data_IF_059439486287
#
_entry.id   IF_059439486287
#
_cell.length_a   1.000
_cell.length_b   1.000
_cell.length_c   1.000
_cell.angle_alpha   90.00
_cell.angle_beta   90.00
_cell.angle_gamma   90.00
#
_symmetry.space_group_name_H-M   'P 1'
#
loop_
_entity.id
_entity.type
_entity.pdbx_description
1 polymer ?
#
# COMPACT_ATOMS: atom_id res chain seq x y z
N UNK A 1 42.10 2.28 38.59
CA UNK A 1 41.31 0.98 38.44
C UNK A 1 40.20 2.51 37.23
N UNK A 2 40.97 2.77 36.57
CA UNK A 2 39.68 3.69 35.28
C UNK A 2 39.34 2.84 34.16
N UNK A 3 37.97 2.58 33.99
CA UNK A 3 37.92 1.71 32.46
C UNK A 3 36.30 2.36 32.12
N UNK A 4 36.75 3.64 31.66
CA UNK A 4 36.33 4.91 30.65
C UNK A 4 35.28 4.30 30.02
N UNK A 5 34.00 4.64 30.35
CA UNK A 5 32.61 5.04 29.34
C UNK A 5 33.56 5.60 28.07
N UNK A 6 33.17 4.79 26.93
CA UNK A 6 33.48 5.53 25.45
C UNK A 6 32.38 5.12 24.55
N UNK A 7 31.30 5.48 24.57
CA UNK A 7 31.06 6.25 23.16
C UNK A 7 30.87 5.41 21.86
N UNK A 8 30.51 4.08 21.42
CA UNK A 8 30.23 3.62 20.39
C UNK A 8 29.24 4.80 19.32
N UNK A 9 30.10 5.47 18.77
CA UNK A 9 29.65 6.05 17.79
C UNK A 9 29.39 5.36 16.37
N UNK A 10 28.10 4.95 16.10
CA UNK A 10 27.81 4.41 15.10
C UNK A 10 27.87 4.94 13.77
N UNK A 11 29.59 4.66 13.53
CA UNK A 11 30.16 5.06 11.96
C UNK A 11 28.94 4.53 10.73
N UNK A 12 28.83 5.38 9.90
CA UNK A 12 27.49 5.52 9.19
C UNK A 12 28.66 4.61 7.59
N UNK A 13 28.50 3.60 7.07
CA UNK A 13 29.47 3.15 6.38
C UNK A 13 29.86 3.54 5.07
N UNK A 14 30.97 3.72 4.35
CA UNK A 14 31.59 4.54 3.76
C UNK A 14 30.48 4.29 2.34
N UNK A 15 30.23 3.05 1.81
CA UNK A 15 29.31 2.78 1.02
C UNK A 15 27.73 3.66 0.57
N UNK A 16 27.49 3.71 1.90
CA UNK A 16 25.88 4.60 2.31
C UNK A 16 26.22 6.01 2.01
N UNK A 17 27.51 6.55 3.23
CA UNK A 17 28.09 8.03 2.49
C UNK A 17 27.86 8.42 1.64
N UNK A 18 28.80 7.05 0.41
CA UNK A 18 28.54 7.37 -1.00
C UNK A 18 27.49 7.82 -1.65
N UNK A 19 26.43 6.49 -1.36
CA UNK A 19 25.04 6.59 -1.86
C UNK A 19 24.10 8.08 -1.54
N UNK A 20 24.88 8.42 -0.31
CA UNK A 20 23.87 9.68 -0.26
C UNK A 20 24.11 11.03 -0.62
N UNK A 21 25.41 11.16 -1.09
CA UNK A 21 26.73 11.90 -1.85
C UNK A 21 26.10 12.05 -3.50
N UNK A 22 25.52 11.04 -3.74
CA UNK A 22 25.46 10.56 -5.53
C UNK A 22 23.88 11.06 -5.67
N UNK A 23 23.02 10.70 -4.19
CA UNK A 23 21.48 10.88 -4.39
C UNK A 23 21.19 12.94 -4.19
N UNK A 24 22.17 13.48 -3.38
CA UNK A 24 22.69 14.73 -3.68
C UNK A 24 23.17 15.31 -4.70
N UNK A 25 23.72 14.72 -5.55
CA UNK A 25 24.53 15.69 -6.64
C UNK A 25 23.14 14.71 -7.88
N UNK A 26 22.55 14.09 -7.95
CA UNK A 26 21.46 13.76 -8.65
C UNK A 26 20.45 14.92 -8.61
N UNK A 27 19.98 15.11 -7.39
CA UNK A 27 19.34 16.11 -7.17
C UNK A 27 19.26 17.59 -7.56
N UNK A 28 20.65 17.89 -7.69
CA UNK A 28 20.93 19.07 -7.97
C UNK A 28 21.11 19.24 -9.55
N UNK A 29 21.07 18.09 -9.68
CA UNK A 29 21.62 17.65 -11.41
C UNK A 29 19.56 18.40 -11.92
N UNK A 30 18.93 17.33 -11.40
CA UNK A 30 17.21 17.61 -11.60
C UNK A 30 16.75 19.00 -11.17
N UNK A 31 17.21 19.88 -10.53
CA UNK A 31 16.64 21.19 -10.30
C UNK A 31 17.68 21.91 -11.89
N UNK A 32 18.94 21.98 -12.26
CA UNK A 32 19.41 22.56 -12.76
C UNK A 32 19.94 22.01 -14.55
N UNK A 33 19.36 20.71 -14.86
CA UNK A 33 19.47 20.51 -16.11
C UNK A 33 18.98 21.24 -17.35
N UNK A 34 19.94 21.13 -18.68
CA UNK A 34 19.63 21.72 -19.57
C UNK A 34 18.34 20.78 -20.17
N UNK A 35 17.33 21.23 -20.93
CA UNK A 35 16.17 20.04 -21.36
C UNK A 35 16.44 19.01 -22.44
N UNK A 36 17.56 18.97 -23.00
CA UNK A 36 18.37 17.86 -23.78
C UNK A 36 18.40 16.84 -22.79
N UNK A 37 19.32 17.47 -21.71
CA UNK A 37 20.18 16.19 -20.50
C UNK A 37 18.90 15.69 -20.08
N UNK A 38 18.03 16.71 -19.24
CA UNK A 38 16.81 16.01 -18.49
C UNK A 38 15.91 15.46 -19.44
N UNK A 39 15.94 15.35 -20.81
CA UNK A 39 15.22 14.05 -21.32
C UNK A 39 15.69 13.04 -21.42
N UNK A 40 17.03 12.94 -21.54
CA UNK A 40 17.67 11.75 -21.70
C UNK A 40 17.95 11.13 -20.56
N UNK A 41 18.03 11.76 -19.57
CA UNK A 41 17.70 11.22 -17.94
C UNK A 41 16.36 10.15 -17.82
N UNK A 42 15.54 11.20 -18.17
CA UNK A 42 14.27 10.64 -17.87
C UNK A 42 14.24 9.08 -18.95
N UNK A 43 14.54 9.60 -20.20
CA UNK A 43 14.43 8.57 -20.99
C UNK A 43 15.62 7.38 -19.94
N UNK A 44 16.91 7.75 -19.74
CA UNK A 44 17.49 6.41 -19.08
C UNK A 44 16.72 5.72 -18.07
N UNK A 45 15.96 6.55 -16.88
CA UNK A 45 15.33 5.72 -16.12
C UNK A 45 14.05 5.11 -16.67
N UNK A 46 13.27 5.66 -17.80
CA UNK A 46 12.40 4.27 -17.85
C UNK A 46 12.97 3.29 -19.12
N UNK A 47 13.73 3.34 -19.51
CA UNK A 47 14.51 2.31 -19.66
C UNK A 47 14.89 1.50 -18.48
N UNK A 48 15.65 1.58 -17.62
CA UNK A 48 16.17 1.24 -16.28
C UNK A 48 14.97 0.53 -15.70
N UNK A 49 13.69 1.14 -15.68
CA UNK A 49 12.59 0.62 -14.93
C UNK A 49 11.81 -0.60 -15.85
N UNK A 50 11.95 -0.11 -17.46
CA UNK A 50 11.47 -1.42 -18.23
C UNK A 50 12.43 -2.44 -17.69
N UNK A 51 13.73 -2.89 -17.44
CA UNK A 51 14.18 -3.39 -17.71
C UNK A 51 14.96 -3.67 -18.78
N UNK A 52 15.33 -3.00 -19.56
CA UNK A 52 15.80 -3.02 -20.74
C UNK A 52 17.50 -2.73 -20.93
N UNK A 53 18.48 -4.18 -20.54
CA UNK A 53 19.82 -4.26 -20.90
C UNK A 53 20.45 -3.10 -21.89
N UNK A 54 21.45 -2.32 -21.57
CA UNK A 54 22.00 -1.72 -22.94
C UNK A 54 22.47 -2.35 -23.89
N UNK A 55 21.98 -2.76 -24.88
CA UNK A 55 23.10 -3.54 -25.90
C UNK A 55 22.15 -4.71 -25.99
N UNK A 56 20.91 -5.15 -25.40
CA UNK A 56 20.30 -6.33 -25.72
C UNK A 56 18.49 -5.83 -26.03
N UNK A 57 17.85 -6.67 -26.63
CA UNK A 57 16.07 -6.11 -27.49
C UNK A 57 15.85 -7.02 -26.63
N UNK A 58 16.14 -7.80 -25.67
CA UNK A 58 15.38 -9.13 -25.00
C UNK A 58 15.63 -9.05 -23.48
N UNK A 59 16.13 -8.90 -22.66
CA UNK A 59 16.91 -9.15 -21.25
C UNK A 59 15.89 -7.70 -21.02
N UNK A 60 14.73 -8.24 -20.36
CA UNK A 60 14.26 -7.75 -19.32
C UNK A 60 14.69 -8.15 -17.54
N UNK A 61 15.40 -6.85 -17.43
CA UNK A 61 16.49 -7.71 -15.82
C UNK A 61 15.14 -7.71 -14.71
N UNK A 62 14.03 -8.04 -14.80
CA UNK A 62 12.54 -8.54 -14.35
C UNK A 62 12.72 -9.92 -14.64
N UNK A 63 13.38 -10.93 -13.35
CA UNK A 63 12.88 -12.41 -13.82
C UNK A 63 11.68 -12.68 -13.21
N UNK A 64 11.15 -13.46 -13.89
CA UNK A 64 9.91 -14.32 -13.84
C UNK A 64 10.30 -15.38 -12.63
N UNK A 65 9.60 -14.85 -11.74
CA UNK A 65 10.41 -16.04 -10.25
C UNK A 65 9.13 -17.77 -10.60
N UNK A 66 9.60 -17.92 -9.66
CA UNK A 66 8.77 -19.45 -9.15
C UNK A 66 7.47 -18.88 -8.46
N UNK A 67 6.53 -19.83 -8.12
CA UNK A 67 5.48 -19.36 -7.69
C UNK A 67 5.22 -18.93 -6.26
N UNK A 68 6.60 -18.44 -5.88
CA UNK A 68 7.22 -17.64 -5.08
C UNK A 68 7.92 -16.28 -4.93
N UNK A 69 6.75 -15.93 -6.33
CA UNK A 69 7.85 -14.54 -6.08
C UNK A 69 9.07 -14.30 -7.26
N UNK A 70 9.03 -13.00 -8.27
CA UNK A 70 9.91 -12.83 -9.30
C UNK A 70 11.57 -12.01 -8.36
N UNK A 71 12.64 -11.89 -9.58
CA UNK A 71 13.58 -11.10 -8.80
C UNK A 71 13.56 -9.62 -9.70
N UNK A 72 14.28 -8.79 -9.45
CA UNK A 72 14.53 -7.60 -9.86
C UNK A 72 15.98 -7.32 -10.02
N UNK A 73 16.55 -6.99 -11.00
CA UNK A 73 18.28 -6.21 -11.60
C UNK A 73 18.35 -4.97 -9.94
N UNK A 74 19.47 -4.07 -9.40
CA UNK A 74 19.75 -3.08 -8.92
C UNK A 74 19.78 -2.04 -10.12
N UNK A 75 19.42 -1.91 -11.70
CA UNK A 75 19.09 -1.24 -12.12
C UNK A 75 17.98 -0.73 -12.34
N UNK A 76 17.18 -1.98 -11.99
CA UNK A 76 15.55 -1.25 -12.06
C UNK A 76 15.43 -0.56 -10.34
N UNK A 77 15.80 -1.11 -9.83
CA UNK A 77 15.57 -1.09 -8.27
C UNK A 77 16.26 0.36 -8.18
N UNK A 78 17.28 0.94 -9.05
CA UNK A 78 18.03 2.41 -9.18
C UNK A 78 17.11 3.72 -10.01
N UNK A 79 16.43 2.96 -11.02
CA UNK A 79 15.71 3.71 -11.61
C UNK A 79 14.32 4.18 -11.08
N UNK A 80 13.68 3.12 -10.25
CA UNK A 80 12.43 3.72 -9.56
C UNK A 80 13.13 4.80 -8.21
N UNK A 81 14.08 4.96 -7.72
CA UNK A 81 14.75 5.24 -6.70
C UNK A 81 14.95 7.12 -7.72
N UNK A 82 15.25 6.81 -9.03
CA UNK A 82 15.77 7.80 -9.47
C UNK A 82 14.20 9.12 -9.75
N UNK A 83 13.45 8.19 -10.73
CA UNK A 83 12.41 8.85 -10.86
C UNK A 83 11.27 9.24 -9.22
N UNK A 84 11.52 8.78 -7.79
CA UNK A 84 10.91 9.53 -7.32
C UNK A 84 12.11 11.16 -6.88
N UNK A 85 13.32 10.62 -7.14
CA UNK A 85 13.69 11.82 -6.92
C UNK A 85 13.66 13.07 -8.21
N UNK A 86 13.46 12.66 -9.29
CA UNK A 86 12.86 13.37 -10.37
C UNK A 86 11.16 13.94 -9.86
N UNK A 87 10.24 12.93 -9.47
CA UNK A 87 8.99 13.73 -8.90
C UNK A 87 9.04 14.22 -8.40
N UNK A 88 9.96 14.60 -7.02
CA UNK A 88 10.25 15.31 -5.71
C UNK A 88 11.04 16.64 -6.33
N UNK A 89 11.74 16.74 -7.40
CA UNK A 89 12.85 17.79 -7.36
C UNK A 89 12.47 18.67 -8.44
N UNK A 90 12.00 17.84 -9.40
CA UNK A 90 11.92 18.55 -10.71
C UNK A 90 11.10 20.11 -10.97
N UNK A 91 11.09 21.08 -11.37
CA UNK A 91 10.66 22.23 -11.54
C UNK A 91 10.76 23.11 -12.82
N UNK A 92 9.86 23.64 -13.29
CA UNK A 92 10.10 24.51 -14.39
C UNK A 92 8.79 24.07 -14.97
N UNK A 93 8.13 24.50 -16.01
CA UNK A 93 6.99 24.06 -16.70
C UNK A 93 7.56 23.16 -18.25
N UNK A 94 8.73 23.68 -18.88
CA UNK A 94 8.58 22.88 -19.81
C UNK A 94 9.55 21.36 -19.93
N UNK A 95 10.33 21.22 -18.14
CA UNK A 95 10.80 20.11 -17.93
C UNK A 95 9.73 19.49 -16.97
N UNK A 96 8.68 20.03 -16.64
CA UNK A 96 7.52 19.52 -15.82
C UNK A 96 6.43 18.63 -17.29
N UNK A 97 6.31 19.57 -18.28
CA UNK A 97 6.08 18.75 -19.32
C UNK A 97 6.54 17.66 -20.40
N UNK A 98 7.71 17.62 -20.18
CA UNK A 98 8.69 16.54 -20.30
C UNK A 98 8.40 15.41 -19.63
N UNK A 99 8.78 15.29 -18.39
CA UNK A 99 8.03 14.28 -17.20
C UNK A 99 6.62 13.87 -17.23
N UNK A 100 5.90 14.42 -17.57
CA UNK A 100 4.10 14.50 -18.05
C UNK A 100 4.47 13.37 -19.56
N UNK A 101 4.72 13.69 -20.24
CA UNK A 101 4.71 13.22 -22.01
C UNK A 101 5.41 11.57 -21.66
N UNK A 102 6.24 11.23 -20.38
CA UNK A 102 6.79 9.81 -20.22
C UNK A 102 5.74 9.28 -19.13
N UNK A 103 4.94 9.85 -18.45
CA UNK A 103 4.19 9.24 -17.29
C UNK A 103 3.32 8.26 -17.57
N UNK A 104 3.04 8.14 -18.45
CA UNK A 104 2.05 6.50 -18.51
C UNK A 104 2.89 5.42 -18.68
N UNK A 105 4.06 5.57 -19.90
CA UNK A 105 4.68 4.94 -19.59
C UNK A 105 5.66 4.64 -18.02
N UNK A 106 5.90 5.18 -17.34
CA UNK A 106 6.57 5.05 -16.00
C UNK A 106 5.66 4.59 -15.35
N UNK A 107 4.29 4.71 -14.96
CA UNK A 107 3.63 4.14 -14.43
C UNK A 107 3.34 2.72 -14.78
N UNK A 108 3.15 2.21 -15.75
CA UNK A 108 2.67 1.52 -16.54
C UNK A 108 4.08 0.24 -16.21
N UNK A 109 5.22 1.04 -16.23
CA UNK A 109 6.66 -0.02 -15.62
C UNK A 109 6.55 -0.19 -14.43
N UNK A 110 5.83 0.53 -13.62
CA UNK A 110 5.82 0.30 -12.28
C UNK A 110 4.75 -0.94 -11.88
N UNK A 111 3.35 -1.08 -12.45
CA UNK A 111 2.85 -1.78 -12.79
C UNK A 111 3.79 -3.26 -12.58
N UNK A 112 4.05 -3.26 -14.16
CA UNK A 112 4.46 -4.28 -14.41
C UNK A 112 5.76 -4.79 -13.70
N UNK A 113 6.84 -3.94 -13.01
CA UNK A 113 8.04 -4.66 -11.71
C UNK A 113 6.90 -5.22 -10.52
N UNK A 114 5.63 -4.65 -9.91
CA UNK A 114 4.68 -4.84 -9.45
C UNK A 114 4.08 -6.26 -9.46
N UNK A 115 3.69 -6.65 -10.41
CA UNK A 115 2.96 -7.94 -10.89
C UNK A 115 3.83 -8.89 -11.14
N UNK A 116 5.42 -8.61 -11.36
CA UNK A 116 6.25 -9.77 -11.68
C UNK A 116 6.96 -10.29 -9.83
N UNK A 117 7.34 -9.10 -9.40
CA UNK A 117 7.70 -9.17 -7.82
C UNK A 117 6.38 -9.81 -6.83
N UNK A 118 5.45 -9.14 -6.88
CA UNK A 118 3.85 -9.50 -6.30
C UNK A 118 4.53 -11.82 -6.21
N UNK A 119 4.54 -11.83 -4.80
CA UNK A 119 4.32 -13.40 -4.28
C UNK A 119 4.71 -13.22 -2.59
N UNK A 120 4.68 -14.56 -1.79
CA UNK A 120 4.87 -14.88 -0.52
C UNK A 120 5.82 -14.54 -0.20
N UNK A 121 6.99 -14.30 -0.99
CA UNK A 121 8.79 -13.80 -0.41
C UNK A 121 8.79 -12.39 -0.49
N UNK A 122 7.77 -11.84 -1.00
CA UNK A 122 8.10 -10.14 -0.86
C UNK A 122 7.63 -9.48 1.22
N UNK A 123 7.28 -10.98 2.34
CA UNK A 123 7.08 -10.50 2.95
C UNK A 123 7.93 -11.65 4.21
N UNK A 124 9.11 -12.14 3.62
CA UNK A 124 10.52 -12.89 4.57
C UNK A 124 11.40 -11.92 4.67
N UNK A 125 11.49 -11.60 5.87
CA UNK A 125 13.05 -11.33 6.18
C UNK A 125 14.12 -11.91 5.73
N UNK A 126 15.10 -11.00 5.03
CA UNK A 126 16.45 -12.00 4.53
C UNK A 126 17.20 -12.46 5.79
N UNK A 127 16.86 -14.21 5.22
CA UNK A 127 17.88 -14.98 6.45
C UNK A 127 19.77 -15.28 5.35
N UNK A 128 20.19 -14.80 6.43
CA UNK A 128 21.89 -14.49 5.62
C UNK A 128 22.34 -15.60 4.99
N UNK A 129 22.16 -15.63 4.11
CA UNK A 129 22.61 -16.84 2.59
C UNK A 129 23.20 -15.77 1.93
N UNK A 130 24.88 -16.58 2.33
CA UNK A 130 25.76 -15.77 1.72
C UNK A 130 25.87 -15.61 0.00
N UNK A 131 25.05 -16.00 -0.21
CA UNK A 131 24.50 -15.95 -1.89
C UNK A 131 23.48 -15.02 -2.44
N UNK A 132 23.10 -14.62 -1.45
CA UNK A 132 21.55 -13.88 -2.22
C UNK A 132 21.98 -12.26 -2.17
N UNK A 133 23.39 -11.83 -2.27
CA UNK A 133 23.54 -10.22 -2.11
C UNK A 133 23.70 -9.72 -3.60
N UNK A 134 23.27 -10.63 -4.90
CA UNK A 134 23.29 -10.04 -6.06
C UNK A 134 21.95 -9.46 -6.48
N UNK A 135 21.29 -9.50 -6.09
CA UNK A 135 20.25 -8.66 -6.42
C UNK A 135 19.25 -7.83 -5.30
N UNK A 136 18.02 -6.87 -5.85
CA UNK A 136 17.71 -6.08 -4.27
C UNK A 136 16.50 -6.64 -4.36
N UNK A 137 15.88 -6.78 -2.73
CA UNK A 137 14.88 -7.21 -2.04
C UNK A 137 13.34 -6.76 -3.08
N UNK A 138 12.51 -7.73 -3.27
CA UNK A 138 12.08 -7.74 -3.94
C UNK A 138 10.40 -6.84 -3.10
N UNK A 139 10.68 -7.02 -1.85
CA UNK A 139 9.59 -6.37 -0.77
C UNK A 139 9.89 -4.58 -0.87
N UNK A 140 11.26 -4.46 -0.97
CA UNK A 140 11.69 -2.74 -0.92
C UNK A 140 11.17 -2.20 -2.47
N UNK A 141 11.19 -3.06 -3.30
CA UNK A 141 11.02 -2.20 -4.32
C UNK A 141 9.72 -2.35 -4.65
N UNK A 142 8.88 -3.12 -4.52
CA UNK A 142 7.48 -2.95 -4.39
C UNK A 142 6.87 -1.70 -3.68
N UNK A 143 7.35 -1.56 -2.51
CA UNK A 143 6.78 -0.32 -1.49
C UNK A 143 7.89 0.69 -2.09
N UNK A 144 8.65 1.21 -2.80
CA UNK A 144 8.92 1.84 -3.49
C UNK A 144 8.54 2.33 -4.89
N UNK A 145 7.55 1.43 -5.43
CA UNK A 145 7.18 1.40 -6.62
C UNK A 145 5.40 1.82 -6.19
N UNK A 146 5.23 1.60 -5.02
CA UNK A 146 3.90 2.26 -4.56
C UNK A 146 3.73 3.32 -3.88
N UNK A 147 4.61 3.88 -3.68
CA UNK A 147 5.36 4.74 -2.65
C UNK A 147 5.46 6.27 -3.96
N UNK A 148 5.84 5.84 -5.19
CA UNK A 148 6.14 6.56 -6.57
C UNK A 148 4.37 6.64 -7.29
N UNK A 149 4.12 5.32 -7.08
CA UNK A 149 2.33 5.59 -7.65
C UNK A 149 1.55 6.48 -6.68
N UNK A 150 2.10 6.36 -6.02
CA UNK A 150 0.78 7.41 -4.87
C UNK A 150 1.54 8.67 -4.96
N UNK A 151 2.56 9.19 -5.29
CA UNK A 151 2.96 10.29 -5.64
C UNK A 151 2.93 10.86 -6.91
N UNK A 152 2.63 10.18 -7.75
CA UNK A 152 1.64 10.61 -9.17
C UNK A 152 0.36 11.02 -8.80
N UNK A 153 -0.20 9.94 -8.71
CA UNK A 153 -1.45 9.57 -8.56
C UNK A 153 -2.07 11.19 -7.54
N UNK A 154 -1.30 11.46 -6.34
CA UNK A 154 -1.77 12.86 -5.75
C UNK A 154 -1.89 14.30 -6.82
N UNK A 155 -0.84 14.07 -7.43
CA UNK A 155 -0.45 15.09 -8.30
C UNK A 155 -1.23 15.07 -9.47
N UNK A 156 -2.73 14.50 -9.64
CA UNK A 156 -3.49 15.03 -10.63
C UNK A 156 -4.16 16.01 -11.51
N UNK A 157 -3.43 16.89 -10.96
CA UNK A 157 -3.54 18.60 -12.04
C UNK A 157 -2.12 18.57 -12.89
N UNK A 158 -1.14 17.84 -12.22
CA UNK A 158 0.20 17.70 -13.08
C UNK A 158 0.13 16.51 -14.08
N UNK A 159 -0.12 15.66 -13.38
CA UNK A 159 -0.04 14.02 -14.44
C UNK A 159 -1.13 13.56 -14.41
N UNK A 160 -1.40 13.25 -16.07
CA UNK A 160 -2.58 12.43 -15.97
C UNK A 160 -2.31 11.10 -16.05
N UNK A 161 -3.10 10.37 -15.26
CA UNK A 161 -3.42 8.58 -15.55
C UNK A 161 -4.78 7.90 -15.90
N UNK A 162 -4.07 7.05 -16.56
CA UNK A 162 -5.61 6.78 -17.59
C UNK A 162 -6.59 5.82 -16.50
N UNK A 163 -7.51 5.72 -16.99
CA UNK A 163 -8.96 4.72 -16.13
C UNK A 163 -8.34 3.37 -15.53
N UNK A 164 -7.66 2.88 -16.90
CA UNK A 164 -7.18 1.65 -16.47
C UNK A 164 -5.78 1.31 -15.48
N UNK A 165 -4.85 2.25 -15.50
CA UNK A 165 -4.15 2.29 -14.42
C UNK A 165 -4.57 2.80 -12.70
N UNK A 166 -6.02 3.97 -13.01
CA UNK A 166 -6.27 3.65 -11.40
C UNK A 166 -6.50 2.57 -10.97
N UNK A 167 -7.68 1.58 -12.15
CA UNK A 167 -7.89 0.55 -11.85
C UNK A 167 -6.91 -0.32 -11.12
N UNK A 168 -5.91 -0.18 -11.86
CA UNK A 168 -4.62 -1.37 -11.23
C UNK A 168 -3.81 -0.63 -9.96
N UNK A 169 -3.81 0.02 -9.63
CA UNK A 169 -3.50 1.07 -8.87
C UNK A 169 -4.42 0.12 -7.59
N UNK A 170 -6.15 0.77 -7.81
CA UNK A 170 -6.84 0.02 -6.94
C UNK A 170 -6.36 -1.16 -6.73
N UNK A 171 -6.16 -2.53 -7.30
CA UNK A 171 -5.93 -3.63 -7.01
C UNK A 171 -4.54 -4.03 -6.40
N UNK A 172 -3.26 -3.75 -6.31
CA UNK A 172 -2.32 -3.26 -5.91
C UNK A 172 -2.28 -3.97 -4.09
N UNK A 173 -3.29 -3.75 -3.56
CA UNK A 173 -3.27 -3.99 -2.39
C UNK A 173 -3.90 -5.13 -1.61
N UNK A 174 -4.98 -5.60 -2.42
CA UNK A 174 -5.85 -7.05 -2.67
C UNK A 174 -4.47 -7.92 -3.07
N UNK A 175 -4.07 -7.76 -4.26
CA UNK A 175 -3.10 -8.76 -4.74
C UNK A 175 -1.85 -9.19 -4.09
N UNK A 176 -1.27 -8.15 -3.38
CA UNK A 176 -0.17 -7.96 -2.34
C UNK A 176 -0.79 -8.75 -1.10
N UNK A 177 -1.78 -9.25 -0.61
CA UNK A 177 -2.35 -9.17 1.01
C UNK A 177 -2.86 -10.60 0.56
N UNK A 178 -3.19 -10.46 -0.15
CA UNK A 178 -3.86 -12.24 -0.42
C UNK A 178 -2.97 -13.39 -0.56
N UNK A 179 -1.94 -12.87 -0.99
CA UNK A 179 -0.42 -13.86 -0.72
C UNK A 179 0.16 -14.00 0.96
N UNK A 180 -0.72 -12.82 1.64
CA UNK A 180 -0.13 -12.51 2.92
C UNK A 180 -1.06 -13.10 3.83
N UNK A 181 -2.33 -13.50 3.63
CA UNK A 181 -3.61 -14.24 4.19
C UNK A 181 -3.06 -16.23 3.94
N UNK A 182 -2.34 -16.22 3.29
CA UNK A 182 -2.05 -17.66 3.14
C UNK A 182 -0.13 -17.83 3.34
N UNK A 183 0.39 -17.13 4.29
CA UNK A 183 1.73 -17.30 4.58
C UNK A 183 2.14 -18.48 5.35
N UNK A 184 2.54 -19.94 5.03
CA UNK A 184 2.80 -20.28 6.23
C UNK A 184 4.41 -19.76 7.01
N UNK A 185 3.77 -20.38 7.99
CA UNK A 185 5.17 -20.14 9.37
C UNK A 185 6.46 -21.15 8.77
N UNK A 186 7.97 -20.60 7.83
CA UNK A 186 8.68 -21.45 7.62
C UNK A 186 9.88 -20.70 8.62
N UNK A 187 11.21 -21.53 8.84
CA UNK A 187 12.00 -21.06 9.55
C UNK A 187 12.58 -20.41 9.43
N UNK A 188 11.89 -18.96 7.99
CA UNK A 188 12.29 -17.55 7.60
C UNK A 188 11.21 -17.19 8.20
N UNK A 189 11.62 -15.96 9.68
CA UNK A 189 10.94 -15.17 10.31
C UNK A 189 9.87 -13.95 8.87
N UNK A 190 8.96 -14.12 8.95
CA UNK A 190 8.25 -12.89 8.57
C UNK A 190 8.85 -11.46 8.74
N UNK A 191 8.93 -10.61 8.04
CA UNK A 191 9.17 -9.59 8.43
C UNK A 191 8.15 -8.37 8.77
N UNK A 192 7.64 -8.62 10.22
CA UNK A 192 6.25 -7.73 10.49
C UNK A 192 7.10 -6.20 10.46
N UNK A 193 7.82 -5.67 10.32
CA UNK A 193 8.14 -3.97 10.06
C UNK A 193 7.89 -4.12 8.76
N UNK A 194 8.30 -4.66 7.74
CA UNK A 194 8.43 -4.36 6.51
C UNK A 194 6.84 -4.56 6.09
N UNK A 195 6.01 -5.81 6.39
CA UNK A 195 4.62 -6.07 6.60
C UNK A 195 3.47 -4.66 6.90
N UNK A 196 4.27 -4.23 7.89
CA UNK A 196 3.00 -3.03 8.41
C UNK A 196 3.81 -1.86 7.77
N UNK A 197 4.50 -1.44 7.44
CA UNK A 197 4.95 -0.33 6.49
C UNK A 197 4.32 -0.82 5.07
N UNK A 198 4.91 -1.92 4.12
CA UNK A 198 3.97 -1.87 2.96
C UNK A 198 1.97 -1.95 3.20
N UNK A 199 1.88 -2.24 4.18
CA UNK A 199 0.25 -2.01 4.43
C UNK A 199 -0.34 -0.72 4.44
N UNK A 200 0.66 0.07 5.37
CA UNK A 200 0.31 1.70 5.05
C UNK A 200 0.55 1.81 3.81
N UNK A 201 1.05 1.92 3.08
CA UNK A 201 1.27 2.24 1.86
C UNK A 201 0.52 1.73 1.03
N UNK A 202 -0.21 0.92 1.20
CA UNK A 202 -1.19 0.41 0.47
C UNK A 202 -2.24 1.26 0.46
N UNK A 203 -2.60 1.50 2.18
CA UNK A 203 -3.94 2.69 2.26
C UNK A 203 -3.59 3.62 1.88
N UNK A 204 -2.32 4.38 2.14
CA UNK A 204 -1.95 6.04 1.60
C UNK A 204 -2.24 5.89 0.39
N UNK A 205 -1.96 4.64 -0.84
CA UNK A 205 -2.45 5.12 -2.28
C UNK A 205 -3.71 4.94 -2.23
N UNK A 206 -4.26 3.93 -1.53
CA UNK A 206 -6.08 3.82 -1.89
C UNK A 206 -6.57 5.10 -1.55
N UNK A 207 -5.96 6.10 -0.26
CA UNK A 207 -6.85 7.21 -0.14
C UNK A 207 -6.47 8.18 -0.77
N UNK A 208 -4.94 8.07 -1.80
CA UNK A 208 -4.72 9.09 -2.57
C UNK A 208 -5.22 9.14 -3.63
N UNK A 209 -5.74 8.24 -4.34
CA UNK A 209 -6.81 7.52 -5.76
C UNK A 209 -7.91 7.94 -5.45
N UNK A 210 -8.91 7.29 -3.93
CA UNK A 210 -10.03 8.06 -3.78
C UNK A 210 -9.97 9.68 -3.93
N UNK A 211 -9.41 10.17 -3.04
CA UNK A 211 -9.52 11.56 -3.18
C UNK A 211 -9.09 12.50 -4.48
N UNK A 212 -8.36 12.19 -5.71
CA UNK A 212 -7.69 12.77 -6.70
C UNK A 212 -8.42 11.87 -7.59
N UNK A 213 -8.97 10.58 -7.88
CA UNK A 213 -9.61 10.00 -9.10
C UNK A 213 -10.65 9.43 -8.99
N UNK A 214 -11.65 10.31 -8.20
CA UNK A 214 -12.98 10.10 -8.01
C UNK A 214 -14.06 9.18 -8.73
N UNK A 215 -14.09 9.76 -10.38
CA UNK A 215 -14.70 9.22 -11.38
C UNK A 215 -13.94 8.18 -11.70
N UNK A 216 -13.07 7.79 -12.29
CA UNK A 216 -11.94 6.62 -12.17
C UNK A 216 -12.20 6.09 -10.91
N UNK A 217 -12.02 6.43 -9.84
CA UNK A 217 -12.33 4.91 -9.00
C UNK A 217 -14.05 4.46 -8.49
N UNK A 218 -15.17 5.62 -8.95
CA UNK A 218 -16.18 5.09 -8.90
C UNK A 218 -16.25 4.17 -9.82
N UNK A 219 -15.67 3.78 -11.47
CA UNK A 219 -16.05 3.22 -12.30
C UNK A 219 -15.27 1.92 -12.09
N UNK A 220 -14.49 1.84 -10.84
CA UNK A 220 -13.37 0.47 -10.88
C UNK A 220 -13.77 0.28 -9.29
N UNK A 221 -14.88 0.76 -8.23
CA UNK A 221 -15.28 0.58 -7.17
C UNK A 221 -15.14 -0.95 -6.66
N UNK A 222 -15.99 -2.22 -7.42
CA UNK A 222 -15.71 -3.13 -6.75
C UNK A 222 -13.89 -3.64 -6.50
N UNK A 223 -12.91 -3.20 -7.66
CA UNK A 223 -11.60 -3.13 -7.10
C UNK A 223 -11.03 -2.48 -6.11
N UNK A 224 -11.67 -1.63 -5.49
CA UNK A 224 -11.50 -1.23 -3.95
C UNK A 224 -12.14 -1.30 -2.86
N UNK A 225 -13.16 -2.22 -2.94
CA UNK A 225 -14.19 -2.82 -2.23
C UNK A 225 -13.14 -4.06 -1.58
N UNK A 226 -12.61 -5.01 -3.14
CA UNK A 226 -11.92 -6.43 -2.88
C UNK A 226 -10.74 -5.73 -1.99
N UNK A 227 -9.75 -4.90 -2.74
CA UNK A 227 -8.69 -4.74 -2.06
C UNK A 227 -9.02 -4.49 -0.34
N UNK A 228 -10.04 -3.29 -0.17
CA UNK A 228 -9.79 -2.79 1.17
C UNK A 228 -10.38 -4.38 2.13
N UNK A 229 -11.56 -5.13 1.69
CA UNK A 229 -11.77 -6.71 2.31
C UNK A 229 -10.83 -7.45 2.23
N UNK A 230 -9.63 -7.55 1.55
CA UNK A 230 -8.77 -8.81 2.13
C UNK A 230 -7.84 -7.91 2.67
N UNK A 231 -7.73 -6.75 2.81
CA UNK A 231 -6.96 -5.55 4.22
C UNK A 231 -7.15 -5.69 5.53
N UNK A 232 -8.78 -5.68 5.76
CA UNK A 232 -9.71 -5.85 6.51
C UNK A 232 -9.19 -7.34 7.22
N UNK A 233 -9.33 -8.18 6.33
CA UNK A 233 -8.95 -9.60 6.91
C UNK A 233 -7.46 -10.16 7.27
N UNK A 234 -6.83 -9.46 6.65
CA UNK A 234 -5.47 -9.05 7.78
C UNK A 234 -5.74 -8.87 9.02
N UNK A 235 -6.64 -8.09 9.64
CA UNK A 235 -6.31 -8.05 10.83
C UNK A 235 -7.08 -8.95 11.49
N UNK A 236 -8.23 -9.89 11.34
CA UNK A 236 -8.14 -11.15 12.08
C UNK A 236 -6.62 -12.01 12.33
N UNK A 237 -6.24 -11.87 11.75
CA UNK A 237 -4.43 -12.52 11.94
C UNK A 237 -3.15 -12.07 12.55
N UNK A 238 -4.25 -12.34 14.20
CA UNK A 238 -3.82 -11.56 15.11
C UNK A 238 -3.85 -12.59 16.44
N UNK A 239 -2.33 -12.66 17.20
CA UNK A 239 -1.68 -13.84 17.97
C UNK A 239 -2.69 -14.87 18.13
N UNK A 240 -2.52 -15.20 16.83
CA UNK A 240 -3.39 -16.74 16.75
C UNK A 240 -2.82 -17.86 17.89
N UNK A 241 -4.20 -18.33 18.55
CA UNK A 241 -3.16 -19.16 19.75
C UNK A 241 -2.55 -20.65 18.71
N UNK A 242 -1.33 -21.18 19.63
CA UNK A 242 -0.79 -22.02 19.60
C UNK A 242 -1.32 -23.81 19.68
N UNK A 243 -2.54 -23.39 19.38
CA UNK A 243 -3.47 -24.46 19.55
C UNK A 243 -4.07 -24.89 18.29
N UNK A 244 -4.26 -24.17 17.62
CA UNK A 244 -5.08 -24.53 16.19
C UNK A 244 -4.38 -24.04 15.00
N UNK A 245 -3.79 -23.43 14.80
CA UNK A 245 -2.87 -22.82 14.32
C UNK A 245 -1.44 -22.67 13.67
N UNK A 246 -1.03 -23.83 14.64
CA UNK A 246 0.67 -23.44 14.65
C UNK A 246 1.51 -23.14 13.47
N UNK A 247 0.75 -22.39 12.31
CA UNK A 247 1.52 -22.51 11.06
C UNK A 247 1.51 -21.68 10.45
N UNK A 248 0.53 -20.75 10.52
CA UNK A 248 0.57 -19.38 9.92
C UNK A 248 1.09 -18.05 10.78
N UNK A 249 1.75 -16.77 10.02
CA UNK A 249 1.86 -15.73 10.41
C UNK A 249 1.02 -14.98 11.47
N UNK A 250 1.34 -14.71 12.21
CA UNK A 250 0.57 -13.34 12.51
C UNK A 250 1.45 -11.92 12.99
N UNK A 251 0.03 -10.95 13.22
CA UNK A 251 1.16 -9.64 13.68
C UNK A 251 0.61 -9.91 15.06
N UNK A 252 1.48 -9.17 16.29
CA UNK A 252 1.65 -8.62 17.19
C UNK A 252 -0.08 -7.41 17.46
N UNK A 253 -0.72 -7.39 18.55
CA UNK A 253 -1.55 -6.76 18.84
C UNK A 253 -1.43 -5.43 18.54
N UNK A 254 -0.14 -4.81 18.74
CA UNK A 254 0.41 -3.20 19.01
C UNK A 254 0.43 -2.82 17.05
N UNK A 255 1.34 -4.10 16.03
CA UNK A 255 1.16 -3.66 14.99
C UNK A 255 -0.20 -3.94 14.23
N UNK A 256 -0.89 -4.78 14.53
CA UNK A 256 -2.63 -4.74 14.37
C UNK A 256 -3.44 -3.40 14.52
N UNK A 257 -2.91 -2.87 15.28
CA UNK A 257 -3.31 -1.59 15.77
C UNK A 257 -3.01 -0.72 14.65
N UNK A 258 -1.46 -0.94 14.62
CA UNK A 258 -1.31 0.51 13.49
C UNK A 258 -2.05 0.49 11.97
N UNK A 259 -1.54 -0.94 11.69
CA UNK A 259 -2.86 -1.34 10.08
C UNK A 259 -3.93 -0.95 10.34
N UNK A 260 -4.52 -1.05 11.11
CA UNK A 260 -6.51 -0.51 11.59
C UNK A 260 -6.25 0.87 11.56
N UNK A 261 -5.56 1.39 12.30
CA UNK A 261 -5.93 3.32 12.04
C UNK A 261 -5.21 3.58 10.29
N UNK A 262 -4.77 3.00 9.83
CA UNK A 262 -4.16 3.15 8.30
C UNK A 262 -5.58 2.82 7.66
N UNK A 263 -6.19 1.39 7.96
CA UNK A 263 -7.40 1.36 7.14
C UNK A 263 -8.53 2.01 7.28
N UNK A 264 -8.78 2.85 8.74
CA UNK A 264 -9.90 3.49 9.26
C UNK A 264 -9.72 4.89 8.18
N UNK A 265 -8.10 5.31 7.72
CA UNK A 265 -8.53 6.75 7.08
C UNK A 265 -8.82 6.53 5.66
N UNK A 266 -8.74 5.27 4.85
CA UNK A 266 -9.60 4.84 4.10
C UNK A 266 -11.03 5.06 4.23
N UNK A 267 -11.27 4.64 5.15
CA UNK A 267 -13.09 5.08 5.35
C UNK A 267 -13.74 5.91 5.22
N UNK A 268 -12.75 6.72 6.21
CA UNK A 268 -12.57 8.02 6.71
C UNK A 268 -12.43 8.90 5.09
N UNK A 269 -11.99 8.46 4.26
CA UNK A 269 -11.51 9.12 2.94
C UNK A 269 -13.18 9.07 1.71
N UNK A 270 -13.44 7.96 2.05
CA UNK A 270 -14.66 7.32 1.68
C UNK A 270 -15.83 8.41 2.12
N UNK A 271 -16.11 8.74 3.28
CA UNK A 271 -17.01 9.67 3.63
C UNK A 271 -17.00 10.75 3.61
N UNK A 272 -15.66 11.62 3.30
CA UNK A 272 -15.05 12.82 2.92
C UNK A 272 -15.50 13.15 1.63
N UNK A 273 -15.66 11.67 0.67
CA UNK A 273 -16.44 12.30 -1.15
C UNK A 273 -17.48 11.20 -0.98
N UNK A 274 -18.34 11.35 0.15
CA UNK A 274 -19.91 10.75 0.08
C UNK A 274 -20.47 11.29 -0.66
N UNK A 275 -20.38 12.59 -1.53
CA UNK A 275 -20.91 12.79 -2.92
C UNK A 275 -21.03 11.76 -4.33
N UNK A 276 -19.93 11.08 -4.09
CA UNK A 276 -19.62 9.69 -5.01
C UNK A 276 -19.65 8.94 -4.60
N UNK A 277 -19.08 8.52 -3.28
CA UNK A 277 -19.25 6.94 -2.70
C UNK A 277 -20.37 6.55 -1.66
N UNK A 278 -21.08 7.63 -1.27
CA UNK A 278 -22.42 7.29 -0.40
C UNK A 278 -23.31 5.92 -0.57
N UNK A 279 -23.73 6.12 -2.00
CA UNK A 279 -24.08 4.81 -2.18
C UNK A 279 -23.37 3.29 -2.23
N UNK A 280 -22.16 3.45 -2.08
CA UNK A 280 -21.45 2.38 -1.89
C UNK A 280 -21.19 2.32 -0.54
N UNK A 281 -21.00 3.10 0.26
CA UNK A 281 -20.76 3.06 1.70
C UNK A 281 -21.30 1.87 2.70
N UNK A 282 -22.55 1.48 2.16
CA UNK A 282 -22.76 0.12 2.99
C UNK A 282 -21.55 -0.74 2.98
N UNK A 283 -21.35 -1.12 1.34
CA UNK A 283 -20.29 -2.55 0.90
C UNK A 283 -19.45 -2.49 1.84
N UNK A 284 -18.92 -1.45 2.03
CA UNK A 284 -17.48 -1.32 3.01
C UNK A 284 -17.99 -1.76 4.64
N UNK A 285 -19.32 -1.34 5.07
CA UNK A 285 -19.68 -1.35 6.06
C UNK A 285 -20.11 -2.83 6.32
N UNK A 286 -20.37 -3.48 5.50
CA UNK A 286 -21.27 -4.64 5.65
C UNK A 286 -20.21 -6.06 5.59
N UNK A 287 -18.74 -5.80 5.16
CA UNK A 287 -17.48 -6.44 4.66
C UNK A 287 -16.99 -6.38 6.37
N UNK A 288 -17.33 -4.95 7.12
CA UNK A 288 -16.38 -4.63 8.16
C UNK A 288 -17.41 -5.71 9.33
N UNK A 289 -18.57 -5.33 9.51
CA UNK A 289 -19.77 -6.26 10.05
C UNK A 289 -19.30 -7.82 10.26
N UNK A 290 -18.93 -8.22 8.87
CA UNK A 290 -19.28 -9.68 8.76
C UNK A 290 -17.81 -9.92 9.08
N UNK A 291 -16.54 -9.66 8.89
CA UNK A 291 -15.52 -9.84 9.42
C UNK A 291 -14.91 -9.67 11.12
N UNK A 292 -16.11 -8.56 11.24
CA UNK A 292 -15.96 -8.45 13.12
C UNK A 292 -16.77 -9.56 13.34
N UNK A 293 -18.38 -9.84 13.16
CA UNK A 293 -18.95 -11.14 13.73
C UNK A 293 -17.57 -13.09 13.65
N UNK A 294 -16.84 -12.43 13.06
CA UNK A 294 -16.00 -13.90 12.85
C UNK A 294 -16.59 -14.71 11.78
N UNK A 295 -16.92 -14.37 10.83
CA UNK A 295 -17.55 -14.84 9.51
C UNK A 295 -16.52 -14.46 8.29
N UNK A 296 -15.17 -13.99 8.84
CA UNK A 296 -14.00 -13.47 7.60
C UNK A 296 -13.42 -14.89 7.44
N UNK A 297 -11.88 -15.28 6.68
CA UNK A 297 -11.29 -16.34 6.37
C UNK A 297 -10.73 -16.95 7.29
N UNK A 298 -10.83 -16.49 8.68
CA UNK A 298 -9.59 -16.86 9.63
C UNK A 298 -10.59 -17.36 10.65
N UNK A 299 -12.26 -16.83 11.26
CA UNK A 299 -13.33 -17.15 11.29
C UNK A 299 -12.80 -16.96 13.36
N UNK A 300 -12.02 -15.76 13.30
CA UNK A 300 -11.69 -15.52 14.50
C UNK A 300 -12.63 -13.88 15.10
N UNK A 301 -12.97 -13.28 14.53
CA UNK A 301 -13.21 -12.29 14.37
C UNK A 301 -11.81 -11.16 14.65
N UNK A 302 -13.00 -9.98 15.05
CA UNK A 302 -11.75 -8.49 15.20
C UNK A 302 -11.72 -8.53 16.81
N UNK A 303 -9.86 -8.32 16.99
CA UNK A 303 -9.57 -8.38 18.97
C UNK A 303 -10.39 -6.76 19.12
N UNK A 304 -10.76 -6.20 20.14
CA UNK A 304 -11.28 -5.22 20.70
C UNK A 304 -10.15 -4.01 20.14
N UNK A 305 -8.97 -4.20 20.69
CA UNK A 305 -8.14 -2.91 20.23
C UNK A 305 -8.03 -2.52 18.89
N UNK A 306 -8.52 -3.73 17.79
CA UNK A 306 -7.84 -3.13 16.77
C UNK A 306 -9.47 -2.64 15.80
N UNK A 307 -10.91 -3.05 16.75
CA UNK A 307 -12.09 -2.83 16.15
C UNK A 307 -12.27 -1.09 16.82
N UNK A 308 -11.34 -0.90 17.94
CA UNK A 308 -11.09 0.41 18.56
C UNK A 308 -10.63 1.43 17.50
N UNK A 309 -9.41 0.53 17.61
CA UNK A 309 -8.80 1.56 16.37
C UNK A 309 -9.61 2.00 14.87
N UNK A 310 -10.90 1.00 14.18
CA UNK A 310 -11.19 1.44 13.25
C UNK A 310 -12.37 2.01 13.13
N UNK A 311 -12.67 1.97 14.82
CA UNK A 311 -14.37 2.31 15.09
C UNK A 311 -14.80 3.86 14.46
N UNK A 312 -13.74 4.64 14.62
CA UNK A 312 -13.90 6.23 14.01
C UNK A 312 -14.12 6.15 12.62
N UNK A 313 -13.58 5.44 11.87
CA UNK A 313 -13.80 4.71 10.07
C UNK A 313 -14.99 4.34 10.33
N UNK A 314 -15.84 3.31 11.08
CA UNK A 314 -16.41 2.35 10.92
C UNK A 314 -18.10 3.50 11.08
N UNK A 315 -17.77 4.27 11.99
CA UNK A 315 -18.65 5.64 12.21
C UNK A 315 -19.16 6.40 11.07
N UNK A 316 -17.34 6.58 10.57
CA UNK A 316 -17.20 7.55 9.01
C UNK A 316 -18.27 6.53 8.32
N UNK A 317 -18.40 5.38 7.79
CA UNK A 317 -18.99 4.83 6.82
C UNK A 317 -20.77 5.10 7.14
N UNK A 318 -21.20 4.81 8.69
CA UNK A 318 -22.60 4.88 8.99
C UNK A 318 -22.76 6.52 8.79
N UNK A 319 -22.01 7.33 8.93
CA UNK A 319 -22.42 8.79 8.61
C UNK A 319 -22.60 9.17 6.97
N UNK A 320 -21.87 7.90 6.43
CA UNK A 320 -21.89 8.30 4.69
C UNK A 320 -23.28 7.37 4.19
N UNK A 321 -23.65 6.49 4.74
CA UNK A 321 -24.83 5.42 4.25
C UNK A 321 -26.16 6.29 4.46
N UNK A 322 -26.99 6.29 3.84
CA UNK A 322 -28.57 6.18 3.59
C UNK A 322 -29.62 5.55 4.64
N UNK A 323 -30.33 5.81 5.16
CA UNK A 323 -31.77 5.11 5.36
C UNK A 323 -31.86 3.82 5.05
N UNK A 324 -32.31 4.04 3.32
CA UNK A 324 -32.49 3.03 3.22
C UNK A 324 -31.47 1.59 2.74
N UNK A 325 -30.24 2.09 2.81
CA UNK A 325 -28.83 1.41 2.55
C UNK A 325 -28.72 0.56 4.18
N UNK A 326 -29.23 1.50 4.99
CA UNK A 326 -28.91 0.51 6.62
C UNK A 326 -29.64 -0.49 7.26
N UNK A 327 -31.02 -0.05 6.40
CA UNK A 327 -32.25 -0.91 6.26
C UNK A 327 -32.14 -2.13 5.60
N UNK A 328 -31.79 -1.76 4.23
CA UNK A 328 -31.26 -3.13 3.45
C UNK A 328 -30.02 -3.67 4.00
N UNK A 329 -29.14 -3.33 4.63
CA UNK A 329 -27.99 -3.94 5.59
C UNK A 329 -28.33 -5.35 6.72
N UNK A 330 -29.88 -4.62 7.03
CA UNK A 330 -30.77 -4.72 8.63
C UNK A 330 -30.98 -6.02 7.94
N UNK A 331 -31.92 -5.90 6.92
CA UNK A 331 -32.71 -7.04 5.83
C UNK A 331 -31.63 -8.30 5.34
N UNK A 332 -30.44 -7.87 4.84
CA UNK A 332 -29.51 -8.50 4.55
C UNK A 332 -28.91 -9.39 5.06
N UNK A 333 -29.01 -9.10 6.60
CA UNK A 333 -28.04 -10.12 7.83
C UNK A 333 -29.04 -10.78 8.65
N UNK A 334 -30.60 -10.56 7.98
CA UNK A 334 -31.39 -11.46 9.29
C UNK A 334 -31.34 -11.72 10.50
N UNK A 335 -31.73 -12.81 10.57
CA UNK A 335 -31.54 -12.75 12.22
C UNK A 335 -30.30 -13.41 12.77
N UNK A 336 -29.60 -12.98 13.64
CA UNK A 336 -28.04 -12.64 14.15
C UNK A 336 -27.27 -12.43 14.60
N UNK A 337 -26.10 -12.21 14.60
CA UNK A 337 -24.90 -11.72 15.22
C UNK A 337 -25.12 -10.37 14.48
N UNK A 338 -24.82 -10.73 13.28
CA UNK A 338 -24.28 -9.49 12.44
C UNK A 338 -25.66 -7.92 12.47
N UNK A 339 -26.76 -8.70 12.63
CA UNK A 339 -27.74 -7.54 13.01
C UNK A 339 -27.88 -7.09 14.16
N UNK A 340 -27.39 -7.72 14.95
CA UNK A 340 -27.39 -7.06 16.57
C UNK A 340 -26.16 -6.31 16.45
N UNK A 341 -25.02 -6.80 16.05
CA UNK A 341 -23.43 -5.52 15.88
C UNK A 341 -23.83 -4.37 14.87
N UNK A 342 -24.40 -4.29 13.80
CA UNK A 342 -25.23 -2.91 13.26
C UNK A 342 -26.48 -2.39 14.15
N UNK A 343 -26.91 -2.68 14.95
CA UNK A 343 -27.66 -2.54 15.76
C UNK A 343 -27.17 -1.64 17.10
N UNK A 344 -25.98 -2.05 17.30
CA UNK A 344 -25.12 -1.43 18.57
C UNK A 344 -24.39 -0.38 18.16
N UNK A 345 -23.83 -0.74 16.39
CA UNK A 345 -22.86 0.27 16.44
C UNK A 345 -23.72 2.19 15.67
N UNK A 346 -25.04 1.77 15.44
CA UNK A 346 -25.93 2.66 15.27
C UNK A 346 -26.51 3.25 16.43
N UNK A 347 -26.33 2.64 17.51
CA UNK A 347 -26.65 3.32 18.78
C UNK A 347 -25.82 4.05 19.21
N UNK A 348 -24.39 3.40 19.37
CA UNK A 348 -23.34 3.78 19.45
C UNK A 348 -22.77 4.91 18.70
N UNK A 349 -23.15 5.19 17.70
CA UNK A 349 -22.64 6.11 16.69
C UNK A 349 -23.47 7.75 17.09
N UNK A 350 -24.99 6.75 17.33
CA UNK A 350 -25.92 8.03 17.86
C UNK A 350 -25.46 9.02 18.99
N UNK A 351 -24.91 8.27 20.21
CA UNK A 351 -24.69 8.50 21.56
C UNK A 351 -23.61 9.10 21.51
N UNK A 352 -22.56 9.00 21.11
CA UNK A 352 -21.04 9.18 20.81
C UNK A 352 -20.41 10.43 19.95
N UNK A 353 -21.11 10.35 18.25
CA UNK A 353 -20.47 10.82 17.49
C UNK A 353 -20.91 11.74 16.56
N UNK A 354 -22.93 11.66 16.57
CA UNK A 354 -23.70 12.43 16.18
C UNK A 354 -23.52 13.99 15.89
N UNK A 355 -23.03 14.26 17.23
CA UNK A 355 -22.98 15.66 17.95
C UNK A 355 -22.07 16.20 17.72
N UNK A 356 -20.60 15.72 18.09
CA UNK A 356 -19.24 16.19 17.44
C UNK A 356 -18.96 16.97 16.31
N UNK A 357 -19.44 16.90 15.63
CA UNK A 357 -19.23 18.04 14.44
C UNK A 357 -20.10 19.16 14.06
N UNK A 358 -20.50 19.57 15.24
CA UNK A 358 -20.98 20.78 15.17
C UNK A 358 -20.43 22.02 16.00
N UNK A 359 -18.98 22.31 15.73
CA UNK A 359 -18.09 23.11 16.07
C UNK A 359 -17.73 23.95 15.29
#
# INVERSE_FOLDING_TARGET
MESSESSLSHGTCPLEEFKVKLRMSFRSYVRRPSELHFLSAIQAVERAIVGVQEGCLTNYEICLGSLDGGKVSSIVAAGIDCLELILEFVAGHNRLNMVKRHIQSLVACLFNVTLHLQGPKIFYGYVDSTKDYENPDSGSVILMSIEVLTRISGKKSLFHIDASHIAQSLRIPGALFQNFLHLPIFENAVDQKFSMELYNACCRLLCTVLKHHKRETQQCLALLEDSVSVLLQCLEIVNIDSVTRKDYFAWEVQEAVMCASSLRRVYEEVRQQKDVFGCSSFQFLSRYIWVYCGLGPSRNGIKREIDEALRPGVYALIDSCSTDDLQLLHTLFGEGPCRSTLASLQHDYKLHFQFEGKV
#
